data_IF_742219824270
#
_entry.id   IF_742219824270
#
_cell.length_a   1.000
_cell.length_b   1.000
_cell.length_c   1.000
_cell.angle_alpha   90.00
_cell.angle_beta   90.00
_cell.angle_gamma   90.00
#
_symmetry.space_group_name_H-M   'P 1'
#
loop_
_entity.id
_entity.type
_entity.pdbx_description
1 polymer ?
#
# COMPACT_ATOMS: atom_id res chain seq x y z
N UNK A 1 39.98 18.44 6.83
CA UNK A 1 38.59 18.40 6.48
C UNK A 1 37.97 17.07 6.67
N UNK A 2 37.66 16.96 7.80
CA UNK A 2 37.43 15.38 8.86
C UNK A 2 36.00 14.98 8.01
N UNK A 3 36.06 14.42 7.37
CA UNK A 3 34.67 13.62 6.90
C UNK A 3 34.53 12.64 8.09
N UNK A 4 33.23 13.16 8.59
CA UNK A 4 32.51 12.87 9.66
C UNK A 4 31.51 11.95 8.99
N UNK A 5 32.45 10.56 8.91
CA UNK A 5 31.61 9.31 8.74
C UNK A 5 30.04 8.85 10.14
N UNK A 6 29.21 9.53 9.75
CA UNK A 6 28.67 9.06 10.29
C UNK A 6 28.07 7.70 10.42
N UNK A 7 28.25 6.89 11.22
CA UNK A 7 27.13 5.68 11.72
C UNK A 7 26.16 5.18 10.21
N UNK A 8 26.21 4.91 9.57
CA UNK A 8 25.76 4.52 7.96
C UNK A 8 24.28 3.90 8.92
N UNK A 9 23.36 4.50 9.38
CA UNK A 9 22.28 4.01 9.77
C UNK A 9 21.65 2.80 8.84
N UNK A 10 20.79 1.96 9.79
CA UNK A 10 19.99 1.24 8.69
C UNK A 10 18.78 1.81 7.60
N UNK A 11 18.36 3.02 8.13
CA UNK A 11 17.53 3.60 7.67
C UNK A 11 18.65 4.42 6.40
N UNK A 12 19.60 4.84 6.62
CA UNK A 12 20.35 5.40 5.51
C UNK A 12 20.69 4.21 3.98
N UNK A 13 20.81 3.18 4.76
CA UNK A 13 20.99 2.21 3.64
C UNK A 13 19.78 1.82 2.97
N UNK A 14 18.70 1.60 3.62
CA UNK A 14 17.41 1.48 2.91
C UNK A 14 17.01 2.90 2.08
N UNK A 15 17.14 3.79 2.89
CA UNK A 15 17.11 5.06 1.75
C UNK A 15 17.72 4.80 0.33
N UNK A 16 18.90 4.44 0.48
CA UNK A 16 19.79 4.56 -0.82
C UNK A 16 19.03 3.39 -1.41
N UNK A 17 18.82 2.38 -1.15
CA UNK A 17 18.65 1.14 -2.02
C UNK A 17 17.05 1.24 -2.42
N UNK A 18 16.35 2.40 -1.89
CA UNK A 18 15.09 2.82 -2.85
C UNK A 18 15.01 3.96 -3.80
N UNK A 19 16.49 4.55 -3.64
CA UNK A 19 16.80 5.59 -4.40
C UNK A 19 16.36 7.16 -3.98
N UNK A 20 15.75 7.34 -2.74
CA UNK A 20 15.33 8.21 -1.71
C UNK A 20 16.11 8.76 -0.65
N UNK A 21 17.36 8.74 -0.59
CA UNK A 21 18.12 9.09 0.21
C UNK A 21 18.35 10.52 0.53
N UNK A 22 18.28 11.30 -0.78
CA UNK A 22 17.67 12.70 -1.12
C UNK A 22 16.78 13.24 -0.37
N UNK A 23 15.75 12.28 0.38
CA UNK A 23 14.87 12.97 1.29
C UNK A 23 15.64 12.33 2.73
N UNK A 24 15.91 12.17 3.14
CA UNK A 24 16.78 11.78 4.41
C UNK A 24 16.43 12.85 5.71
N UNK A 25 16.94 14.11 5.26
CA UNK A 25 16.75 15.27 6.06
C UNK A 25 15.45 15.34 6.38
N UNK A 26 14.69 15.45 5.27
CA UNK A 26 12.93 15.98 5.44
C UNK A 26 12.37 15.04 6.30
N UNK A 27 13.17 13.78 6.41
CA UNK A 27 12.26 12.37 6.97
C UNK A 27 12.92 12.34 8.55
N UNK A 28 13.90 13.15 8.88
CA UNK A 28 14.75 13.05 10.58
C UNK A 28 13.57 14.57 10.54
N UNK A 29 13.59 15.73 10.02
CA UNK A 29 12.47 16.50 10.50
C UNK A 29 11.13 16.36 10.59
N UNK A 30 10.62 15.44 9.76
CA UNK A 30 9.57 14.77 10.70
C UNK A 30 9.44 13.88 12.06
N UNK A 31 10.81 13.49 12.14
CA UNK A 31 10.81 12.72 13.57
C UNK A 31 10.90 11.37 13.45
N UNK A 32 11.19 10.49 11.97
CA UNK A 32 11.24 8.97 11.86
C UNK A 32 12.49 9.01 12.05
N UNK A 33 13.15 8.34 13.17
CA UNK A 33 14.61 7.72 13.37
C UNK A 33 14.71 6.83 13.20
N UNK A 34 13.51 6.01 13.04
CA UNK A 34 13.82 4.47 13.17
C UNK A 34 12.61 3.82 11.52
N UNK A 35 13.11 2.63 11.06
CA UNK A 35 12.24 2.33 10.04
C UNK A 35 10.63 1.81 9.86
N UNK A 36 10.38 1.98 11.52
CA UNK A 36 9.02 1.70 11.76
C UNK A 36 8.30 2.72 11.48
N UNK A 37 8.82 3.86 11.99
CA UNK A 37 8.47 5.01 11.98
C UNK A 37 7.83 5.10 10.91
N UNK A 38 8.71 5.22 9.69
CA UNK A 38 8.69 5.55 8.31
C UNK A 38 7.43 4.74 7.43
N UNK A 39 6.41 3.98 8.32
CA UNK A 39 4.90 3.80 7.92
C UNK A 39 3.91 4.31 8.11
N UNK A 40 4.07 5.74 9.44
CA UNK A 40 3.18 5.75 9.78
C UNK A 40 3.20 7.75 9.40
N UNK A 41 4.35 8.03 8.53
CA UNK A 41 4.70 9.45 7.83
C UNK A 41 3.08 9.37 6.52
N UNK A 42 2.38 10.21 6.97
CA UNK A 42 0.79 9.96 6.38
C UNK A 42 1.36 10.91 4.39
N UNK A 43 0.39 10.40 3.56
CA UNK A 43 1.07 10.36 1.79
C UNK A 43 1.14 12.05 1.59
N UNK A 44 0.47 12.46 2.34
CA UNK A 44 0.03 14.21 2.17
C UNK A 44 1.40 15.09 2.79
N UNK A 45 2.43 13.86 3.76
CA UNK A 45 3.48 15.02 4.22
C UNK A 45 4.85 14.36 3.43
N UNK A 46 4.53 13.26 2.79
CA UNK A 46 5.37 12.63 1.54
C UNK A 46 5.29 13.74 0.17
N UNK A 47 4.29 13.96 -0.23
CA UNK A 47 3.72 14.70 -1.32
C UNK A 47 4.43 16.63 -0.91
N UNK A 48 4.02 16.78 0.65
CA UNK A 48 4.55 18.19 0.50
C UNK A 48 6.28 18.36 0.94
N UNK A 49 6.78 17.64 1.22
CA UNK A 49 8.27 17.16 0.97
C UNK A 49 8.81 17.22 -0.59
N UNK A 50 7.54 17.04 -1.10
CA UNK A 50 8.21 17.45 -3.15
C UNK A 50 8.26 15.83 -3.40
N UNK A 51 7.77 14.26 -2.54
CA UNK A 51 8.14 13.37 -3.52
C UNK A 51 6.85 13.11 -4.09
N UNK A 52 7.08 12.66 -5.73
CA UNK A 52 6.66 12.53 -6.72
C UNK A 52 5.85 11.09 -6.36
N UNK A 53 4.34 10.72 -7.15
CA UNK A 53 3.35 9.89 -6.34
C UNK A 53 4.05 8.83 -6.84
N UNK A 54 5.01 8.91 -7.63
CA UNK A 54 5.82 7.20 -7.96
C UNK A 54 6.32 6.89 -6.86
N UNK A 55 7.44 7.65 -6.71
CA UNK A 55 8.21 7.58 -5.38
C UNK A 55 7.49 7.03 -3.62
N UNK A 56 6.52 7.76 -3.98
CA UNK A 56 5.66 7.57 -2.68
C UNK A 56 5.56 5.76 -2.86
N UNK A 57 4.10 5.46 -3.95
CA UNK A 57 3.85 4.21 -4.02
C UNK A 57 5.22 2.82 -3.85
N UNK A 58 6.66 3.33 -4.26
CA UNK A 58 7.66 2.95 -4.14
C UNK A 58 8.20 2.76 -2.39
N UNK A 59 8.41 3.70 -2.20
CA UNK A 59 8.19 4.02 -0.71
C UNK A 59 7.40 3.39 -0.02
N UNK A 60 6.60 3.71 0.30
CA UNK A 60 5.18 2.73 1.42
C UNK A 60 5.23 1.36 0.91
N UNK A 61 5.36 0.44 -0.22
CA UNK A 61 5.51 -1.03 -0.78
C UNK A 61 6.85 -1.31 0.02
N UNK A 62 7.84 -0.45 -0.22
CA UNK A 62 9.81 -1.24 0.79
C UNK A 62 9.21 -1.28 2.00
N UNK A 63 8.83 -0.28 2.51
CA UNK A 63 8.96 -0.07 4.04
C UNK A 63 7.60 -0.78 4.47
N UNK A 64 6.71 -1.59 4.06
CA UNK A 64 5.94 -2.44 4.22
C UNK A 64 6.41 -3.98 3.87
N UNK A 65 7.43 -4.21 3.20
CA UNK A 65 8.12 -5.60 2.67
C UNK A 65 9.33 -5.59 3.97
N UNK A 66 9.98 -4.41 4.33
CA UNK A 66 10.92 -4.50 5.41
C UNK A 66 10.39 -4.58 6.89
N UNK A 67 9.00 -3.65 7.39
CA UNK A 67 8.95 -4.49 8.43
C UNK A 67 8.27 -6.04 8.54
N UNK A 68 7.91 -6.92 7.62
CA UNK A 68 7.89 -7.91 7.17
C UNK A 68 8.76 -8.94 7.07
N UNK A 69 9.91 -8.43 6.85
CA UNK A 69 11.40 -8.96 6.81
C UNK A 69 11.26 -9.19 8.40
N UNK A 70 11.78 -8.35 8.80
CA UNK A 70 12.11 -7.86 10.41
C UNK A 70 11.35 -8.81 11.15
N UNK A 71 10.00 -8.95 11.01
CA UNK A 71 9.09 -9.71 12.38
C UNK A 71 9.40 -11.41 11.97
N UNK A 72 10.31 -11.48 10.52
CA UNK A 72 10.78 -12.88 9.81
C UNK A 72 11.97 -13.51 10.56
N UNK A 73 12.61 -12.37 11.04
CA UNK A 73 14.31 -12.86 11.45
C UNK A 73 14.35 -12.64 13.37
N UNK A 74 13.20 -12.29 13.55
CA UNK A 74 13.47 -11.68 15.16
C UNK A 74 12.90 -12.93 15.72
N UNK A 75 12.19 -14.45 14.93
CA UNK A 75 12.38 -15.66 15.43
C UNK A 75 13.50 -16.74 16.15
N UNK A 76 13.90 -15.97 16.89
CA UNK A 76 15.10 -16.28 17.61
C UNK A 76 14.66 -18.30 18.03
N UNK A 77 15.50 -18.80 17.43
CA UNK A 77 15.29 -20.30 17.34
C UNK A 77 14.77 -20.48 18.92
N UNK A 78 13.29 -20.98 18.93
CA UNK A 78 13.04 -21.72 20.25
C UNK A 78 13.26 -22.92 20.46
N UNK A 79 14.62 -23.42 21.29
CA UNK A 79 15.14 -24.70 21.27
C UNK A 79 13.56 -25.66 21.92
N UNK A 80 13.14 -25.95 20.67
CA UNK A 80 12.39 -27.03 20.50
C UNK A 80 12.95 -28.61 21.48
N UNK A 81 12.93 -28.17 22.48
CA UNK A 81 13.02 -29.81 23.25
C UNK A 81 11.76 -30.67 22.93
N UNK A 82 12.16 -31.41 22.42
CA UNK A 82 10.84 -32.50 22.20
C UNK A 82 9.87 -33.08 23.56
N UNK A 83 8.68 -32.72 23.16
CA UNK A 83 8.23 -34.52 23.27
C UNK A 83 6.60 -34.51 22.68
N UNK A 84 6.07 -35.24 21.69
CA UNK A 84 4.87 -36.03 21.58
C UNK A 84 4.11 -35.61 19.80
N UNK A 85 3.62 -36.81 19.63
CA UNK A 85 2.86 -36.52 18.12
C UNK A 85 1.28 -36.56 19.00
N UNK A 86 0.80 -35.56 17.88
CA UNK A 86 -0.55 -35.32 17.79
C UNK A 86 -1.01 -34.91 15.71
N UNK A 87 -1.67 -35.49 15.28
CA UNK A 87 -1.61 -35.38 14.44
C UNK A 87 -3.07 -33.98 13.92
N UNK A 88 -2.43 -33.99 12.43
CA UNK A 88 -3.22 -32.64 12.18
C UNK A 88 -5.24 -33.00 11.63
N UNK A 89 -5.63 -32.82 12.18
CA UNK A 89 -7.02 -32.99 11.49
C UNK A 89 -7.23 -31.68 10.66
N UNK A 90 -7.75 -32.72 9.42
CA UNK A 90 -7.72 -31.54 8.53
C UNK A 90 -9.28 -30.96 8.98
N UNK A 91 -9.44 -29.52 9.35
CA UNK A 91 -9.95 -28.72 9.42
C UNK A 91 -9.89 -27.41 8.49
N UNK A 92 -10.43 -27.06 7.58
CA UNK A 92 -10.52 -26.06 6.77
C UNK A 92 -9.79 -25.31 6.04
N UNK A 93 -9.49 -25.73 5.04
CA UNK A 93 -8.41 -25.53 4.26
C UNK A 93 -9.41 -24.80 3.00
N UNK A 94 -10.20 -25.76 2.02
CA UNK A 94 -11.71 -25.58 1.36
C UNK A 94 -12.62 -24.36 1.65
N UNK A 95 -12.92 -24.31 2.88
CA UNK A 95 -13.47 -22.93 2.84
C UNK A 95 -12.86 -21.46 2.74
N UNK A 96 -11.28 -21.25 2.88
CA UNK A 96 -11.02 -20.14 2.71
C UNK A 96 -10.54 -19.96 1.46
N UNK A 97 -10.58 -20.83 0.26
CA UNK A 97 -10.48 -20.74 -1.36
C UNK A 97 -11.24 -20.27 -1.80
N UNK A 98 -12.77 -20.69 -1.00
CA UNK A 98 -13.93 -20.28 -1.83
C UNK A 98 -14.48 -18.76 -0.89
N UNK A 99 -13.85 -18.02 0.29
CA UNK A 99 -14.08 -16.76 0.04
C UNK A 99 -12.98 -15.44 -0.48
N UNK A 100 -11.62 -16.60 -0.40
CA UNK A 100 -11.14 -15.27 -1.15
C UNK A 100 -11.43 -15.05 -2.87
N UNK A 101 -11.58 -16.43 -3.37
CA UNK A 101 -12.29 -16.34 -4.49
C UNK A 101 -13.50 -15.05 -5.14
N UNK A 102 -14.35 -15.34 -3.88
CA UNK A 102 -15.61 -14.23 -4.34
C UNK A 102 -14.96 -12.78 -3.53
N UNK A 103 -13.85 -12.50 -3.12
CA UNK A 103 -14.12 -10.98 -3.11
C UNK A 103 -13.30 -10.53 -4.06
N UNK A 104 -12.64 -11.31 -5.37
CA UNK A 104 -11.71 -10.74 -6.40
C UNK A 104 -12.95 -10.14 -7.41
N UNK A 105 -13.75 -10.94 -7.18
CA UNK A 105 -14.88 -10.49 -8.61
C UNK A 105 -15.79 -8.84 -8.05
N UNK A 106 -15.90 -8.89 -6.88
CA UNK A 106 -16.22 -7.63 -6.43
C UNK A 106 -14.97 -6.03 -6.77
N UNK A 107 -14.15 -6.31 -6.65
CA UNK A 107 -13.30 -5.56 -6.29
C UNK A 107 -13.07 -4.85 -8.21
N UNK A 108 -13.20 -5.77 -9.12
CA UNK A 108 -13.16 -5.57 -10.87
C UNK A 108 -14.13 -4.43 -10.82
N UNK A 109 -15.30 -5.14 -10.79
CA UNK A 109 -16.65 -4.18 -11.00
C UNK A 109 -16.42 -2.85 -10.74
N UNK A 110 -15.81 -2.46 -9.24
CA UNK A 110 -15.74 -1.40 -8.85
C UNK A 110 -14.76 0.02 -9.68
N UNK A 111 -13.34 -0.58 -10.39
CA UNK A 111 -12.65 -0.45 -11.09
C UNK A 111 -12.78 0.30 -11.90
N UNK A 112 -13.61 -0.63 -12.95
CA UNK A 112 -14.20 -0.59 -13.83
C UNK A 112 -15.32 0.72 -14.11
N UNK A 113 -15.83 0.80 -12.91
CA UNK A 113 -17.33 2.00 -12.98
C UNK A 113 -16.31 3.57 -13.06
N UNK A 114 -15.68 3.03 -12.20
CA UNK A 114 -15.04 4.53 -11.37
C UNK A 114 -13.72 5.04 -13.05
N UNK A 115 -13.57 4.63 -13.89
CA UNK A 115 -12.70 5.12 -15.00
C UNK A 115 -13.59 5.29 -16.04
N UNK A 116 -14.61 4.68 -16.74
CA UNK A 116 -15.72 5.26 -17.42
C UNK A 116 -16.33 6.23 -16.92
N UNK A 117 -16.74 6.51 -16.07
CA UNK A 117 -17.04 7.96 -15.17
C UNK A 117 -16.05 9.52 -15.36
N UNK A 118 -14.73 8.86 -15.25
CA UNK A 118 -13.85 9.93 -15.79
C UNK A 118 -13.23 10.12 -16.90
N UNK A 119 -13.40 9.04 -18.05
CA UNK A 119 -13.84 9.65 -19.19
C UNK A 119 -14.46 10.46 -20.48
N UNK A 120 -15.67 10.36 -19.53
CA UNK A 120 -16.79 10.54 -20.27
C UNK A 120 -17.09 12.55 -19.96
N UNK A 121 -16.02 12.97 -18.98
CA UNK A 121 -16.76 14.11 -18.51
C UNK A 121 -15.90 16.05 -19.46
N UNK A 122 -15.14 15.83 -20.04
CA UNK A 122 -14.84 17.08 -20.77
C UNK A 122 -15.63 17.51 -21.30
N UNK A 123 -16.43 16.37 -22.26
CA UNK A 123 -16.73 17.03 -23.72
C UNK A 123 -18.38 17.56 -23.64
N UNK A 124 -19.10 17.64 -22.58
CA UNK A 124 -20.65 18.05 -22.21
C UNK A 124 -20.65 19.95 -21.44
N UNK A 125 -19.48 19.93 -21.39
CA UNK A 125 -19.50 22.06 -21.12
C UNK A 125 -19.68 22.57 -22.16
N UNK A 126 -19.67 22.04 -23.44
CA UNK A 126 -19.88 23.36 -24.63
C UNK A 126 -21.24 23.34 -24.78
N UNK A 127 -22.76 22.33 -24.50
CA UNK A 127 -23.76 22.99 -25.10
C UNK A 127 -24.86 22.65 -23.75
N UNK A 128 -25.32 23.30 -23.02
CA UNK A 128 -26.85 23.67 -22.62
C UNK A 128 -27.82 22.76 -22.72
N UNK A 129 -27.60 21.20 -21.94
CA UNK A 129 -29.02 20.41 -21.85
C UNK A 129 -29.37 20.28 -20.46
N UNK A 130 -30.08 21.10 -19.94
CA UNK A 130 -30.64 20.32 -18.57
C UNK A 130 -31.58 19.50 -18.27
N UNK A 131 -31.69 18.63 -19.53
CA UNK A 131 -32.96 17.80 -19.39
C UNK A 131 -32.52 16.52 -19.81
N UNK A 132 -32.05 15.45 -19.47
CA UNK A 132 -33.12 14.24 -20.30
C UNK A 132 -31.53 13.33 -18.98
N UNK A 133 -31.30 13.48 -18.26
CA UNK A 133 -29.82 12.33 -16.72
C UNK A 133 -30.71 11.73 -15.72
N UNK A 134 -31.96 12.14 -15.86
CA UNK A 134 -33.14 11.69 -14.64
C UNK A 134 -34.20 10.54 -15.50
N UNK A 135 -33.93 10.80 -16.91
CA UNK A 135 -34.68 9.27 -17.95
C UNK A 135 -33.73 7.85 -18.29
N UNK A 136 -32.79 8.30 -17.87
CA UNK A 136 -31.79 6.77 -17.88
C UNK A 136 -31.76 5.84 -16.82
N UNK A 137 -31.99 6.87 -15.68
CA UNK A 137 -31.64 5.94 -14.41
C UNK A 137 -33.12 4.82 -14.41
N UNK A 138 -34.27 5.12 -14.76
CA UNK A 138 -35.67 4.18 -14.71
C UNK A 138 -35.28 2.94 -15.31
N UNK A 139 -34.57 2.77 -16.37
CA UNK A 139 -34.57 2.06 -17.35
C UNK A 139 -33.41 0.79 -17.36
N UNK A 140 -32.61 1.27 -15.98
CA UNK A 140 -31.65 0.22 -15.66
C UNK A 140 -32.18 -0.80 -14.83
N UNK A 141 -33.22 0.02 -13.91
CA UNK A 141 -33.79 -1.45 -12.72
C UNK A 141 -34.78 -2.02 -13.32
N UNK A 142 -35.37 -2.24 -14.23
CA UNK A 142 -36.01 -2.73 -14.96
C UNK A 142 -36.12 -4.35 -15.78
N UNK A 143 -35.11 -4.61 -15.90
CA UNK A 143 -34.19 -5.21 -16.79
C UNK A 143 -33.50 -6.32 -15.79
#
# INVERSE_FOLDING_TARGET
MASNCTPETEMDTFLKQIRLAKYREHILDLGAEELEDLQDIPDDELVKMGMKPVEIGRFKRKVNEEIRKESSMNQKPVVQSSDLPFSPTTVDQEKLKKIISQQRIRCNLRISYQLIMTELKPEINHLGVHLTAKRCIILIWLT
#
